data_IF_079381146676
#
_entry.id   IF_079381146676
#
_cell.length_a   1.000
_cell.length_b   1.000
_cell.length_c   1.000
_cell.angle_alpha   90.00
_cell.angle_beta   90.00
_cell.angle_gamma   90.00
#
_symmetry.space_group_name_H-M   'P 1'
#
loop_
_entity.id
_entity.type
_entity.pdbx_description
1 polymer ?
#
# COMPACT_ATOMS: atom_id res chain seq x y z
N UNK A 1 19.50 -5.02 -17.42
CA UNK A 1 18.29 -4.83 -17.08
C UNK A 1 17.13 -4.65 -18.36
N UNK A 2 16.53 -6.15 -18.37
CA UNK A 2 15.02 -6.16 -19.37
C UNK A 2 14.11 -4.93 -18.94
N UNK A 3 13.59 -3.88 -20.10
CA UNK A 3 12.78 -2.93 -19.75
C UNK A 3 11.08 -3.85 -19.10
N UNK A 4 10.49 -3.68 -17.90
CA UNK A 4 9.19 -3.74 -17.54
C UNK A 4 8.69 -4.28 -18.67
N UNK A 5 8.38 -3.28 -20.03
CA UNK A 5 7.48 -3.82 -20.95
C UNK A 5 7.33 -5.43 -21.41
N UNK A 6 8.85 -5.63 -21.78
CA UNK A 6 8.93 -7.44 -22.17
C UNK A 6 7.96 -8.60 -20.99
N UNK A 7 7.68 -8.13 -20.30
CA UNK A 7 7.28 -9.03 -19.75
C UNK A 7 5.77 -8.85 -19.34
N UNK A 8 5.42 -7.54 -19.58
CA UNK A 8 3.47 -7.22 -20.01
C UNK A 8 3.12 -7.80 -20.70
N UNK A 9 2.68 -8.65 -21.08
CA UNK A 9 2.12 -9.00 -22.60
C UNK A 9 0.66 -9.05 -22.02
N UNK A 10 -0.34 -8.22 -22.12
CA UNK A 10 -1.72 -8.11 -22.02
C UNK A 10 -2.23 -9.69 -22.02
N UNK A 11 -3.11 -10.27 -21.17
CA UNK A 11 -3.60 -10.94 -20.74
C UNK A 11 -4.62 -11.57 -21.73
N UNK A 12 -5.52 -10.44 -21.99
CA UNK A 12 -6.23 -10.53 -23.18
C UNK A 12 -6.50 -9.84 -24.23
N UNK A 13 -6.97 -10.43 -25.14
CA UNK A 13 -6.63 -9.68 -26.71
C UNK A 13 -7.44 -8.36 -26.53
N UNK A 14 -6.76 -6.99 -27.27
CA UNK A 14 -7.15 -6.30 -27.09
C UNK A 14 -6.97 -5.30 -25.81
N UNK A 15 -6.73 -5.70 -24.79
CA UNK A 15 -6.07 -5.36 -23.74
C UNK A 15 -5.19 -3.69 -23.88
N UNK A 16 -5.37 -3.00 -23.48
CA UNK A 16 -4.36 -1.83 -23.89
C UNK A 16 -3.01 -1.79 -23.18
N UNK A 17 -2.28 -1.56 -24.04
CA UNK A 17 -0.54 -1.60 -23.46
C UNK A 17 -0.77 -1.10 -22.24
N UNK A 18 0.03 -0.81 -21.34
CA UNK A 18 0.27 -0.26 -19.85
C UNK A 18 1.26 1.01 -19.74
N UNK A 19 0.31 1.97 -19.60
CA UNK A 19 0.58 2.89 -20.51
C UNK A 19 1.28 4.15 -19.83
N UNK A 20 2.11 3.51 -18.97
CA UNK A 20 3.54 4.58 -17.85
C UNK A 20 4.50 3.74 -17.81
N UNK A 21 5.40 4.30 -18.21
CA UNK A 21 6.51 3.90 -17.55
C UNK A 21 6.60 4.45 -15.80
N UNK A 22 6.45 3.76 -15.01
CA UNK A 22 6.91 4.16 -13.86
C UNK A 22 8.01 4.83 -13.55
N UNK A 23 8.24 5.91 -13.17
CA UNK A 23 9.55 6.53 -12.81
C UNK A 23 10.29 5.47 -11.42
N UNK A 24 11.32 5.72 -11.96
CA UNK A 24 12.71 4.93 -10.89
C UNK A 24 12.48 5.18 -9.66
N UNK A 25 12.29 5.37 -8.72
CA UNK A 25 12.40 5.77 -7.45
C UNK A 25 13.53 5.02 -6.68
N UNK A 26 14.25 5.89 -5.71
CA UNK A 26 15.11 5.17 -4.47
C UNK A 26 15.47 4.93 -3.58
N UNK A 27 14.29 4.29 -3.33
CA UNK A 27 13.43 3.13 -2.14
C UNK A 27 14.51 2.26 -1.76
N UNK A 28 15.05 2.83 -0.53
CA UNK A 28 15.71 2.14 0.72
C UNK A 28 15.11 2.08 1.42
N UNK A 29 14.48 2.86 2.27
CA UNK A 29 13.72 2.19 3.46
C UNK A 29 12.10 2.56 3.41
N UNK A 30 11.66 0.93 3.50
CA UNK A 30 10.57 0.94 3.93
C UNK A 30 10.04 0.85 5.86
N UNK A 31 9.24 1.52 6.12
CA UNK A 31 8.52 1.66 7.30
C UNK A 31 7.54 1.59 7.69
N UNK A 32 7.33 -0.17 8.55
CA UNK A 32 6.38 -0.63 8.69
C UNK A 32 5.01 -0.17 9.70
N UNK A 33 3.94 -0.12 9.30
CA UNK A 33 3.21 0.42 10.67
C UNK A 33 1.74 -0.06 10.86
N UNK A 34 1.96 -0.95 11.85
CA UNK A 34 0.96 -1.45 11.77
C UNK A 34 -0.73 -0.53 12.26
N UNK A 35 -1.29 -0.38 11.32
CA UNK A 35 -2.59 1.02 11.64
C UNK A 35 -3.65 1.11 12.30
N UNK A 36 -3.60 -0.39 12.85
CA UNK A 36 -4.94 -0.36 14.60
C UNK A 36 -3.50 0.23 15.32
N UNK A 37 -2.77 0.63 15.33
CA UNK A 37 -1.98 1.25 16.82
C UNK A 37 -2.38 2.46 16.91
N UNK A 38 -3.06 2.97 17.37
CA UNK A 38 -3.31 4.82 17.38
C UNK A 38 -1.89 5.36 17.66
N UNK A 39 -1.41 5.04 18.73
CA UNK A 39 0.05 5.70 18.84
C UNK A 39 1.00 5.69 17.87
N UNK A 40 1.10 4.39 16.82
CA UNK A 40 2.15 4.40 15.96
C UNK A 40 1.82 5.31 14.84
N UNK A 41 -0.08 5.30 14.97
CA UNK A 41 -0.56 5.59 13.68
C UNK A 41 -0.40 7.41 14.10
N UNK A 42 -0.39 7.29 14.66
CA UNK A 42 0.15 9.41 15.21
C UNK A 42 1.26 9.99 14.93
N UNK A 43 2.39 9.42 14.93
CA UNK A 43 3.87 9.78 14.54
C UNK A 43 3.93 9.46 12.85
N UNK A 44 3.03 8.97 11.82
CA UNK A 44 3.33 8.79 10.75
C UNK A 44 3.46 10.31 10.31
N UNK A 45 2.99 11.33 9.91
CA UNK A 45 2.92 12.76 9.37
C UNK A 45 4.60 13.09 10.32
N UNK A 46 5.19 12.98 11.52
CA UNK A 46 6.08 12.92 11.84
C UNK A 46 7.32 12.79 10.76
N UNK A 47 6.94 11.10 10.68
CA UNK A 47 8.15 9.89 9.92
C UNK A 47 7.56 10.24 8.16
N UNK A 48 6.72 10.73 7.65
CA UNK A 48 6.67 11.21 5.98
C UNK A 48 7.89 12.57 6.06
N UNK A 49 8.36 12.43 5.13
CA UNK A 49 9.61 13.14 4.78
C UNK A 49 11.06 12.79 5.41
N UNK A 50 11.02 11.54 6.20
CA UNK A 50 12.36 11.31 7.03
C UNK A 50 12.54 9.75 6.23
N UNK A 51 11.41 9.76 6.08
CA UNK A 51 11.72 7.67 5.40
C UNK A 51 10.98 7.93 3.96
N UNK A 52 11.74 6.95 3.11
CA UNK A 52 11.51 6.82 1.88
C UNK A 52 10.12 6.15 1.48
N UNK A 53 9.19 4.99 2.47
CA UNK A 53 7.86 4.54 2.01
C UNK A 53 7.68 4.66 3.34
N UNK A 54 6.47 4.65 3.87
CA UNK A 54 5.60 4.29 5.02
C UNK A 54 4.87 3.03 4.29
N UNK A 55 4.48 2.17 4.73
CA UNK A 55 4.06 0.58 4.10
C UNK A 55 2.89 0.18 5.88
N UNK A 56 1.49 0.24 5.16
CA UNK A 56 0.59 0.39 6.57
C UNK A 56 0.21 -1.36 6.37
N UNK A 57 1.01 -1.99 7.26
CA UNK A 57 0.40 -3.46 7.34
C UNK A 57 -0.96 -4.00 8.03
N UNK A 58 -1.77 -4.50 6.87
CA UNK A 58 -2.58 -5.55 7.32
C UNK A 58 -2.55 -6.74 7.39
N UNK A 59 -1.42 -7.35 6.98
CA UNK A 59 -1.75 -8.84 7.40
C UNK A 59 -0.61 -9.22 8.61
N UNK A 60 0.19 -10.36 8.88
CA UNK A 60 0.61 -10.73 10.25
C UNK A 60 0.76 -10.04 11.30
N UNK A 61 1.22 -8.81 11.13
CA UNK A 61 1.64 -7.76 12.36
C UNK A 61 -0.10 -7.26 12.91
N UNK A 62 -1.46 -7.50 12.64
CA UNK A 62 -2.50 -7.21 12.71
C UNK A 62 -3.52 -8.77 13.62
N UNK A 63 -3.31 -8.78 14.15
CA UNK A 63 -4.59 -9.70 15.04
C UNK A 63 -5.60 -9.83 13.99
N UNK A 64 -6.54 -11.30 14.02
CA UNK A 64 -7.43 -11.29 13.64
C UNK A 64 -8.54 -10.53 13.66
N UNK A 65 -9.02 -10.20 14.95
CA UNK A 65 -9.97 -9.53 15.82
C UNK A 65 -9.77 -7.58 15.73
N UNK A 66 -8.50 -7.66 14.77
CA UNK A 66 -8.42 -5.92 14.52
C UNK A 66 -8.17 -5.90 13.11
N UNK A 67 -8.12 -6.63 12.03
CA UNK A 67 -8.41 -6.22 11.00
C UNK A 67 -9.22 -4.86 10.58
N UNK A 68 -10.48 -5.27 11.13
CA UNK A 68 -11.33 -4.01 10.11
C UNK A 68 -10.43 -2.69 10.82
N UNK A 69 -10.42 -2.72 12.30
CA UNK A 69 -9.41 -1.41 12.92
C UNK A 69 -8.09 -1.27 12.13
N UNK A 70 -7.12 -2.04 11.73
CA UNK A 70 -6.15 -1.71 10.98
C UNK A 70 -6.69 -1.22 9.71
N UNK A 71 -7.75 -1.61 8.73
CA UNK A 71 -8.28 -1.08 7.72
C UNK A 71 -8.89 0.45 7.77
N UNK A 72 -9.01 0.48 8.64
CA UNK A 72 -9.78 2.01 8.68
C UNK A 72 -9.04 3.06 9.46
N UNK A 73 -7.56 2.70 10.00
CA UNK A 73 -6.79 2.97 10.77
C UNK A 73 -5.77 3.52 9.23
N UNK A 74 -5.67 2.57 8.43
CA UNK A 74 -4.82 2.77 7.51
C UNK A 74 -5.90 3.90 6.48
N UNK A 75 -6.59 4.10 6.29
CA UNK A 75 -7.40 4.98 5.40
C UNK A 75 -7.24 6.44 6.43
N UNK A 76 -7.48 6.50 7.95
CA UNK A 76 -7.37 7.83 8.84
C UNK A 76 -5.43 8.05 8.57
N UNK A 77 -4.85 7.38 8.52
CA UNK A 77 -3.50 8.22 8.15
C UNK A 77 -3.14 8.35 6.88
N UNK A 78 -3.50 7.67 5.92
CA UNK A 78 -3.58 8.06 4.56
C UNK A 78 -4.52 9.37 4.37
N UNK A 79 -5.22 9.63 5.08
CA UNK A 79 -6.43 10.79 4.84
C UNK A 79 -5.55 12.21 6.06
N UNK A 80 -4.64 11.65 7.19
CA UNK A 80 -4.46 12.65 7.64
C UNK A 80 -3.09 13.47 7.24
N UNK A 81 -1.94 12.54 6.55
CA UNK A 81 -1.02 12.47 6.47
C UNK A 81 -0.44 12.78 4.39
N UNK A 82 0.04 14.19 4.22
CA UNK A 82 0.23 14.75 2.73
C UNK A 82 1.63 13.88 2.30
N UNK A 83 1.73 12.99 1.63
CA UNK A 83 2.31 11.93 1.12
C UNK A 83 2.84 12.42 -0.02
N UNK A 84 2.46 13.42 -0.89
CA UNK A 84 2.63 13.64 -2.02
C UNK A 84 3.66 14.75 -1.83
N UNK A 85 3.20 15.79 -0.73
CA UNK A 85 4.46 17.02 -0.26
C UNK A 85 5.66 16.98 0.17
N UNK A 86 5.49 15.22 0.84
CA UNK A 86 6.75 14.75 1.57
C UNK A 86 7.60 14.00 0.69
N UNK A 87 7.39 13.38 -0.58
CA UNK A 87 7.76 12.93 -1.59
C UNK A 87 7.85 11.66 -0.91
N UNK A 88 7.66 11.32 0.21
CA UNK A 88 7.14 9.96 0.95
C UNK A 88 6.47 8.87 0.26
N UNK A 89 6.40 7.82 -0.18
CA UNK A 89 5.51 6.60 -0.80
C UNK A 89 4.64 6.00 0.29
N UNK A 90 3.59 5.81 -0.07
CA UNK A 90 2.43 5.40 0.49
C UNK A 90 2.37 3.83 0.11
N UNK A 91 2.48 3.22 0.58
CA UNK A 91 2.25 1.54 0.37
C UNK A 91 1.46 0.54 1.70
N UNK A 92 0.92 -0.18 1.05
CA UNK A 92 -0.17 -0.98 2.08
C UNK A 92 0.40 -2.49 1.42
N UNK A 93 0.21 -3.17 2.70
CA UNK A 93 0.50 -4.90 2.26
C UNK A 93 -1.24 -5.09 3.01
N UNK A 94 -2.07 -5.66 2.37
CA UNK A 94 -3.20 -6.33 2.21
C UNK A 94 -3.07 -7.75 2.69
N UNK A 95 -4.20 -8.23 3.51
CA UNK A 95 -3.80 -10.21 3.63
C UNK A 95 -3.99 -10.84 2.23
N UNK A 96 -3.36 -11.73 2.47
CA UNK A 96 -3.21 -12.61 1.81
C UNK A 96 -4.45 -13.54 0.81
N UNK A 97 -3.97 -13.71 -0.44
CA UNK A 97 -5.27 -13.75 -1.44
C UNK A 97 -6.80 -14.84 -1.32
N UNK A 98 -5.89 -15.61 0.20
CA UNK A 98 -7.24 -16.99 -0.15
C UNK A 98 -7.30 -17.08 1.68
N UNK A 99 -7.26 -15.51 2.18
CA UNK A 99 -7.84 -14.96 3.68
C UNK A 99 -9.05 -14.56 3.15
N UNK A 100 -10.29 -14.48 4.44
CA UNK A 100 -11.30 -13.87 4.14
C UNK A 100 -11.40 -12.29 4.09
N UNK A 101 -10.54 -11.74 4.34
CA UNK A 101 -10.27 -10.22 4.30
C UNK A 101 -9.49 -9.61 3.88
N UNK A 102 -9.37 -10.62 2.25
CA UNK A 102 -8.77 -10.24 1.41
C UNK A 102 -10.04 -8.93 0.37
N UNK A 103 -10.86 -9.47 0.00
CA UNK A 103 -12.10 -8.13 -0.14
C UNK A 103 -12.49 -7.40 -0.01
N UNK A 104 -12.52 -6.85 1.22
CA UNK A 104 -12.52 -6.26 2.64
C UNK A 104 -11.47 -5.12 2.86
N UNK A 105 -10.36 -5.80 1.93
CA UNK A 105 -8.90 -5.04 2.37
C UNK A 105 -8.91 -3.61 0.99
N UNK A 106 -9.26 -4.44 0.04
CA UNK A 106 -9.22 -4.21 -1.72
C UNK A 106 -10.17 -3.14 -1.60
N UNK A 107 -11.55 -3.46 -1.22
CA UNK A 107 -12.86 -2.63 -1.46
C UNK A 107 -12.65 -0.56 -0.84
N UNK A 108 -12.37 -1.12 0.74
CA UNK A 108 -12.00 -0.09 1.46
C UNK A 108 -10.95 1.15 1.47
N UNK A 109 -9.70 0.08 0.91
CA UNK A 109 -8.70 0.77 0.51
C UNK A 109 -8.63 1.55 -0.79
N UNK A 110 -9.02 0.96 -2.07
CA UNK A 110 -8.93 1.44 -3.06
C UNK A 110 -10.17 2.63 -3.18
N UNK A 111 -11.41 2.36 -2.58
CA UNK A 111 -12.29 3.54 -2.59
C UNK A 111 -12.18 4.63 -2.23
N UNK A 112 -11.57 4.22 -0.62
CA UNK A 112 -11.31 5.36 0.10
C UNK A 112 -9.79 6.58 -0.44
N UNK A 113 -9.00 5.69 -0.46
CA UNK A 113 -7.36 6.60 -0.72
C UNK A 113 -6.74 5.96 -1.60
N UNK A 114 -7.38 5.22 -2.75
CA UNK A 114 -6.86 4.89 -4.09
C UNK A 114 -5.46 5.80 -4.68
N UNK A 115 -6.44 7.00 -4.89
CA UNK A 115 -5.38 7.91 -5.68
C UNK A 115 -4.10 8.28 -4.72
N UNK A 116 -4.03 7.91 -3.57
CA UNK A 116 -2.99 8.75 -2.51
C UNK A 116 -2.00 7.31 -2.80
N UNK A 117 -2.55 6.31 -2.88
CA UNK A 117 -1.89 4.81 -2.68
C UNK A 117 -0.89 4.76 -4.23
N UNK A 118 0.63 4.54 -3.66
CA UNK A 118 1.79 4.19 -4.55
C UNK A 118 1.99 2.79 -4.94
N UNK A 119 1.37 1.95 -4.14
CA UNK A 119 2.15 0.55 -3.92
C UNK A 119 0.78 -0.24 -2.76
N UNK A 120 -0.15 -1.49 -3.97
CA UNK A 120 -0.14 -2.89 -2.92
C UNK A 120 0.24 -3.77 -3.04
N UNK A 121 1.39 -4.18 -1.87
CA UNK A 121 2.07 -5.38 -1.97
C UNK A 121 1.33 -6.68 -1.14
N UNK A 122 1.11 -7.72 -2.28
CA UNK A 122 0.19 -9.27 -2.39
C UNK A 122 0.94 -9.63 -1.45
N UNK A 123 0.87 -10.15 -0.40
CA UNK A 123 1.86 -11.46 0.33
C UNK A 123 1.36 -12.77 -0.01
N UNK A 124 2.59 -13.01 0.25
CA UNK A 124 2.40 -14.94 0.39
C UNK A 124 2.22 -15.61 -1.10
N UNK A 125 2.54 -14.65 -2.34
CA UNK A 125 2.09 -15.63 -3.84
C UNK A 125 2.84 -16.87 -3.77
N UNK A 126 2.36 -17.72 -4.04
CA UNK A 126 2.76 -18.70 -4.39
C UNK A 126 2.63 -19.04 -6.25
#
# INVERSE_FOLDING_TARGET
MKLPRRFFQPLATGAPAPFRELPVRLERMIHFVPPHNDKVRARVPELAGTVDVVLGNLEDAVPADQKEAARKGFVAMAQATDFAATGTGLWTRINALNSPWILDDLFTIVAEVGDKLDVVMVPKVE
#
